data_IF_882691175105
#
_entry.id   IF_882691175105
#
_cell.length_a   1.000
_cell.length_b   1.000
_cell.length_c   1.000
_cell.angle_alpha   90.00
_cell.angle_beta   90.00
_cell.angle_gamma   90.00
#
_symmetry.space_group_name_H-M   'P 1'
#
loop_
_entity.id
_entity.type
_entity.pdbx_description
1 polymer ?
#
# COMPACT_ATOMS: atom_id res chain seq x y z
N UNK A 1 8.26 21.44 -29.42
CA UNK A 1 6.82 21.43 -28.58
C UNK A 1 7.10 21.88 -27.48
N UNK A 2 6.43 23.23 -26.57
CA UNK A 2 6.57 23.08 -25.52
C UNK A 2 5.16 22.51 -24.54
N UNK A 3 5.87 21.70 -23.65
CA UNK A 3 5.21 21.13 -22.64
C UNK A 3 4.22 22.21 -21.67
N UNK A 4 2.80 21.68 -21.46
CA UNK A 4 2.10 22.35 -21.16
C UNK A 4 1.99 22.64 -19.66
N UNK A 5 2.05 23.69 -19.06
CA UNK A 5 1.83 23.84 -16.93
C UNK A 5 1.26 22.58 -16.77
N UNK A 6 0.19 22.06 -17.25
CA UNK A 6 -0.65 20.47 -16.97
C UNK A 6 0.27 19.45 -16.81
N UNK A 7 0.97 19.68 -18.65
CA UNK A 7 2.09 18.22 -18.28
C UNK A 7 2.81 18.47 -16.82
N UNK A 8 3.36 19.05 -17.15
CA UNK A 8 4.73 19.48 -15.61
C UNK A 8 3.97 18.93 -14.78
N UNK A 9 3.04 19.75 -13.86
CA UNK A 9 1.97 19.42 -12.93
C UNK A 9 1.95 17.84 -12.93
N UNK A 10 1.56 17.55 -13.78
CA UNK A 10 1.15 15.82 -13.83
C UNK A 10 2.41 14.79 -13.89
N UNK A 11 3.80 15.58 -14.59
CA UNK A 11 5.16 15.11 -14.10
C UNK A 11 5.24 14.70 -13.13
N UNK A 12 5.26 16.41 -12.33
CA UNK A 12 5.59 16.79 -10.39
C UNK A 12 4.81 15.42 -9.85
N UNK A 13 3.55 15.01 -9.95
CA UNK A 13 2.58 14.43 -9.14
C UNK A 13 2.99 12.92 -9.20
N UNK A 14 3.39 12.64 -10.38
CA UNK A 14 3.58 10.79 -10.46
C UNK A 14 5.24 10.72 -10.22
N UNK A 15 5.98 11.64 -10.27
CA UNK A 15 7.42 11.40 -9.30
C UNK A 15 6.94 11.36 -7.91
N UNK A 16 6.25 12.19 -7.94
CA UNK A 16 6.32 12.95 -5.95
C UNK A 16 4.83 11.47 -5.46
N UNK A 17 4.36 10.91 -6.15
CA UNK A 17 3.56 9.81 -6.00
C UNK A 17 4.45 8.49 -5.75
N UNK A 18 5.19 8.12 -6.50
CA UNK A 18 6.21 6.98 -6.83
C UNK A 18 6.97 7.34 -5.40
N UNK A 19 8.10 8.33 -5.17
CA UNK A 19 8.57 8.32 -4.21
C UNK A 19 7.37 8.20 -2.11
N UNK A 20 6.02 8.55 -2.86
CA UNK A 20 5.45 8.38 -1.19
C UNK A 20 4.74 7.09 -0.96
N UNK A 21 4.72 6.23 -2.56
CA UNK A 21 4.57 4.53 -2.13
C UNK A 21 5.98 3.92 -1.78
N UNK A 22 7.00 4.40 -2.07
CA UNK A 22 8.64 3.72 -1.34
C UNK A 22 8.31 4.00 0.14
N UNK A 23 7.89 5.64 0.25
CA UNK A 23 7.92 5.48 1.81
C UNK A 23 7.16 4.81 2.72
N UNK A 24 5.61 4.46 2.24
CA UNK A 24 4.65 3.61 2.67
C UNK A 24 5.21 2.65 3.00
N UNK A 25 5.79 2.10 1.95
CA UNK A 25 6.25 0.61 2.22
C UNK A 25 7.50 0.54 2.98
N UNK A 26 8.29 1.48 3.21
CA UNK A 26 9.52 1.84 4.60
C UNK A 26 8.78 2.07 5.74
N UNK A 27 7.60 2.65 5.69
CA UNK A 27 7.15 3.40 7.47
C UNK A 27 6.29 1.23 7.87
N UNK A 28 6.01 0.49 6.54
CA UNK A 28 5.15 -1.05 6.85
C UNK A 28 6.17 -1.81 7.23
N UNK A 29 7.37 -1.63 6.52
CA UNK A 29 8.51 -2.43 6.94
C UNK A 29 8.46 -2.36 8.26
N UNK A 30 9.20 -1.04 8.70
CA UNK A 30 8.88 -0.66 10.22
C UNK A 30 8.16 -1.18 11.19
N UNK A 31 6.90 -0.76 11.01
CA UNK A 31 6.16 -1.63 11.73
C UNK A 31 6.32 -2.87 11.88
N UNK A 32 6.31 -4.00 10.86
CA UNK A 32 6.55 -5.25 10.70
C UNK A 32 8.43 -5.49 12.40
N UNK A 33 9.01 -4.95 11.55
CA UNK A 33 10.57 -4.61 12.42
C UNK A 33 10.20 -4.61 13.96
N UNK A 34 9.34 -3.28 13.85
CA UNK A 34 9.00 -2.89 15.48
C UNK A 34 8.04 -4.26 16.25
N UNK A 35 7.28 -4.70 15.59
CA UNK A 35 6.39 -5.89 16.31
C UNK A 35 8.13 -6.96 16.56
N UNK A 36 8.43 -7.39 15.52
CA UNK A 36 9.86 -8.34 15.79
C UNK A 36 10.58 -8.08 16.94
N UNK A 37 11.22 -6.81 17.06
CA UNK A 37 11.75 -6.56 17.87
C UNK A 37 11.31 -6.51 19.46
N UNK A 38 9.66 -6.29 19.60
CA UNK A 38 8.51 -6.31 20.70
C UNK A 38 8.80 -7.42 21.09
N UNK A 39 8.74 -8.47 20.20
CA UNK A 39 8.83 -10.00 20.56
C UNK A 39 9.92 -10.58 21.51
N UNK A 40 11.14 -10.00 20.68
CA UNK A 40 12.61 -10.44 21.98
C UNK A 40 12.45 -9.54 23.00
N UNK A 41 12.26 -8.46 23.17
CA UNK A 41 12.23 -7.44 24.41
C UNK A 41 11.11 -8.04 25.50
N UNK A 42 10.51 -8.68 24.86
CA UNK A 42 9.33 -9.65 25.93
C UNK A 42 9.76 -10.57 26.52
N UNK A 43 10.37 -11.52 25.37
CA UNK A 43 11.27 -12.54 25.85
C UNK A 43 11.99 -12.46 26.77
N UNK A 44 13.28 -11.07 27.04
CA UNK A 44 13.73 -10.65 27.61
C UNK A 44 13.23 -9.75 28.89
N UNK A 45 11.67 -9.91 29.14
CA UNK A 45 10.84 -9.37 30.50
C UNK A 45 11.24 -7.91 30.67
N UNK A 46 11.61 -7.17 29.19
CA UNK A 46 11.89 -5.39 28.82
C UNK A 46 10.81 -5.33 28.81
N UNK A 47 9.87 -4.98 30.02
CA UNK A 47 8.30 -4.56 29.09
C UNK A 47 8.31 -2.92 29.38
N UNK A 48 9.15 -2.01 29.87
CA UNK A 48 9.25 -0.70 29.40
C UNK A 48 9.56 -0.08 28.32
N UNK A 49 10.47 -1.22 27.24
CA UNK A 49 10.79 -0.89 26.29
C UNK A 49 9.51 -1.46 25.17
N UNK A 50 8.77 -2.63 24.87
CA UNK A 50 7.57 -2.99 25.06
C UNK A 50 6.64 -1.61 24.92
N UNK A 51 6.76 -0.92 25.81
CA UNK A 51 5.45 0.00 25.85
C UNK A 51 5.54 0.92 25.37
N UNK A 52 7.27 1.37 25.12
CA UNK A 52 7.83 2.68 24.47
C UNK A 52 7.34 2.16 22.43
N UNK A 53 7.64 1.10 22.18
CA UNK A 53 6.93 0.65 21.13
C UNK A 53 5.91 0.09 20.77
N UNK A 54 4.88 -0.15 21.89
CA UNK A 54 3.38 0.15 21.61
C UNK A 54 3.13 1.40 21.12
N UNK A 55 3.61 2.81 21.87
CA UNK A 55 3.22 4.12 21.43
C UNK A 55 3.60 4.41 20.05
N UNK A 56 4.74 3.93 19.80
CA UNK A 56 5.44 4.39 18.53
C UNK A 56 4.59 4.02 17.71
N UNK A 57 4.37 2.14 17.49
CA UNK A 57 3.61 1.82 16.62
C UNK A 57 2.33 2.43 16.60
N UNK A 58 2.08 3.09 17.70
CA UNK A 58 0.17 4.23 17.62
C UNK A 58 0.49 5.35 17.17
N UNK A 59 1.51 5.94 17.43
CA UNK A 59 2.01 7.35 16.72
C UNK A 59 2.13 7.07 15.15
N UNK A 60 3.16 6.35 14.19
CA UNK A 60 3.56 5.85 13.30
C UNK A 60 2.15 4.97 11.97
N UNK A 61 1.14 4.58 12.63
CA UNK A 61 0.31 4.57 11.93
C UNK A 61 -0.77 5.70 11.82
N UNK A 62 -1.24 6.30 12.18
CA UNK A 62 -2.01 7.55 11.84
C UNK A 62 -1.20 8.21 10.75
N UNK A 63 0.34 8.37 10.96
CA UNK A 63 1.63 9.47 10.19
C UNK A 63 1.43 8.47 8.62
N UNK A 64 1.12 7.14 8.81
CA UNK A 64 1.46 6.45 7.48
C UNK A 64 -0.16 6.60 6.77
N UNK A 65 -1.27 7.18 7.31
CA UNK A 65 -2.09 7.24 7.01
C UNK A 65 -2.58 8.42 6.10
N UNK A 66 -2.19 9.74 7.03
CA UNK A 66 -1.81 10.75 6.52
C UNK A 66 -1.20 11.18 5.06
N UNK A 67 0.20 10.09 4.91
CA UNK A 67 0.90 10.37 3.71
C UNK A 67 0.19 9.61 2.68
N UNK A 68 -0.75 8.34 2.62
CA UNK A 68 -1.68 7.86 1.62
C UNK A 68 -2.91 8.60 1.45
N UNK A 69 -3.43 9.62 2.22
CA UNK A 69 -4.06 10.93 2.24
C UNK A 69 -3.65 11.46 1.50
N UNK A 70 -3.20 12.46 1.77
CA UNK A 70 -2.06 13.43 0.84
C UNK A 70 -2.05 13.06 -0.36
N UNK A 71 -1.21 12.31 -0.46
CA UNK A 71 -0.93 11.54 -1.88
C UNK A 71 -1.65 10.91 -2.80
N UNK A 72 -3.03 10.90 -2.78
CA UNK A 72 -4.11 10.08 -3.43
C UNK A 72 -4.94 11.64 -3.41
N UNK A 73 -4.63 13.15 -2.63
CA UNK A 73 -5.66 14.21 -2.93
C UNK A 73 -4.34 14.61 -3.84
N UNK A 74 -3.05 14.97 -4.23
CA UNK A 74 -2.12 15.12 -5.06
C UNK A 74 -2.50 14.59 -6.59
N UNK A 75 -2.68 12.93 -6.27
CA UNK A 75 -3.10 12.47 -7.80
C UNK A 75 -4.33 12.97 -8.24
N UNK A 76 -5.50 12.92 -7.61
CA UNK A 76 -6.68 13.66 -8.12
C UNK A 76 -6.23 15.30 -8.49
N UNK A 77 -5.82 15.94 -8.51
CA UNK A 77 -5.08 17.49 -8.83
C UNK A 77 -4.28 17.01 -9.64
N UNK A 78 -3.12 16.45 -10.05
CA UNK A 78 -2.65 16.06 -10.91
C UNK A 78 -3.52 15.49 -12.14
N UNK A 79 -4.36 14.45 -12.16
CA UNK A 79 -5.33 14.56 -12.73
C UNK A 79 -6.21 15.10 -13.49
N UNK A 80 -6.82 16.08 -12.73
CA UNK A 80 -8.10 17.03 -12.91
C UNK A 80 -7.58 18.04 -13.35
N UNK A 81 -6.41 18.39 -12.87
CA UNK A 81 -6.02 20.12 -13.37
C UNK A 81 -6.10 19.91 -14.69
N UNK A 82 -6.95 21.03 -15.26
CA UNK A 82 -6.81 21.45 -16.71
C UNK A 82 -6.08 23.08 -16.85
N UNK A 83 -5.09 23.75 -17.22
CA UNK A 83 -5.18 25.17 -17.53
C UNK A 83 -5.78 25.90 -17.95
N UNK A 84 -6.39 26.60 -17.05
CA UNK A 84 -7.48 27.63 -17.83
C UNK A 84 -6.95 29.26 -17.70
N UNK A 85 -7.25 29.85 -18.12
CA UNK A 85 -7.21 31.41 -18.02
C UNK A 85 -7.02 32.15 -16.71
N UNK A 86 -7.84 31.05 -15.45
CA UNK A 86 -8.02 31.92 -13.78
C UNK A 86 -7.05 31.50 -13.21
N UNK A 87 -6.33 32.47 -12.31
CA UNK A 87 -5.53 31.94 -11.14
C UNK A 87 -6.06 30.74 -10.11
N UNK A 88 -5.36 29.73 -10.18
CA UNK A 88 -5.88 28.34 -9.43
C UNK A 88 -5.06 28.50 -8.21
N UNK A 89 -5.74 28.27 -7.12
CA UNK A 89 -5.30 28.36 -5.90
C UNK A 89 -5.30 26.68 -5.29
N UNK A 90 -4.19 26.55 -6.11
CA UNK A 90 -3.79 25.04 -5.30
C UNK A 90 -4.18 24.54 -3.94
N UNK A 91 -3.70 25.42 -2.91
CA UNK A 91 -3.48 25.40 -1.52
C UNK A 91 -4.87 24.92 -0.71
N UNK A 92 -6.47 25.77 -1.42
CA UNK A 92 -7.46 25.90 -1.18
C UNK A 92 -8.05 24.34 -2.27
N UNK A 93 -7.53 24.29 -2.99
CA UNK A 93 -8.07 23.03 -4.02
C UNK A 93 -7.14 21.63 -3.18
N UNK A 94 -6.14 21.67 -2.71
CA UNK A 94 -5.30 20.74 -1.62
C UNK A 94 -6.23 20.16 -0.89
N UNK A 95 -6.46 21.77 0.33
CA UNK A 95 -7.12 21.53 1.56
C UNK A 95 -8.62 20.81 1.30
N UNK A 96 -9.33 21.34 0.10
CA UNK A 96 -10.36 20.24 -0.15
C UNK A 96 -10.70 18.66 -0.49
N UNK A 97 -9.93 18.00 -1.00
CA UNK A 97 -9.13 16.94 -1.56
C UNK A 97 -8.96 16.24 -0.41
N UNK A 98 -8.29 17.02 0.86
CA UNK A 98 -7.57 16.37 1.96
C UNK A 98 -9.36 16.06 3.04
N UNK A 99 -9.86 17.44 2.94
CA UNK A 99 -11.50 17.52 3.83
C UNK A 99 -12.56 16.69 3.66
N UNK A 100 -12.47 15.86 2.10
CA UNK A 100 -13.73 15.16 1.45
C UNK A 100 -13.42 13.92 1.64
N UNK A 101 -12.16 13.73 2.47
CA UNK A 101 -11.98 12.21 3.01
C UNK A 101 -12.32 12.22 4.53
N UNK A 102 -11.55 13.17 5.21
CA UNK A 102 -11.75 12.65 6.43
C UNK A 102 -12.94 12.35 6.90
N UNK A 103 -13.88 12.66 6.40
CA UNK A 103 -15.27 12.85 6.77
C UNK A 103 -15.77 11.21 6.64
N UNK A 104 -15.56 10.30 5.58
CA UNK A 104 -15.91 8.81 5.28
C UNK A 104 -15.74 7.96 6.41
N UNK A 105 -14.61 8.00 7.20
CA UNK A 105 -14.20 6.65 7.91
C UNK A 105 -12.99 7.21 8.89
N UNK A 106 -12.46 7.76 9.83
CA UNK A 106 -12.23 7.70 10.77
C UNK A 106 -11.32 6.63 11.12
N UNK A 107 -9.48 6.79 10.81
CA UNK A 107 -8.77 5.96 11.30
C UNK A 107 -8.98 5.93 13.09
N UNK A 108 -8.94 4.67 13.36
CA UNK A 108 -9.08 4.24 14.88
C UNK A 108 -7.66 3.49 14.85
N UNK A 109 -6.51 4.16 15.31
CA UNK A 109 -5.11 3.24 15.05
C UNK A 109 -5.41 1.40 16.07
N UNK A 110 -5.89 1.76 16.82
CA UNK A 110 -6.11 0.45 17.82
C UNK A 110 -6.79 -0.57 17.21
N UNK A 111 -7.30 -0.42 15.88
CA UNK A 111 -8.20 -1.11 15.23
C UNK A 111 -7.60 -1.90 13.93
N UNK A 112 -6.22 -0.75 13.74
CA UNK A 112 -5.23 -1.41 12.76
C UNK A 112 -4.71 -2.43 12.58
N UNK A 113 -5.16 -3.15 11.48
CA UNK A 113 -3.87 -4.74 11.30
C UNK A 113 -2.77 -4.82 12.26
N UNK A 114 -1.69 -3.81 11.62
CA UNK A 114 -0.71 -3.99 12.30
C UNK A 114 -0.73 -3.78 14.02
N UNK A 115 -1.37 -2.62 14.32
CA UNK A 115 -1.68 -2.94 15.80
C UNK A 115 -1.66 -3.98 16.38
N UNK A 116 -3.02 -4.53 15.82
CA UNK A 116 -3.34 -5.88 16.43
C UNK A 116 -2.37 -6.99 16.48
N UNK A 117 -1.87 -6.89 14.90
CA UNK A 117 -0.65 -7.78 15.09
C UNK A 117 0.50 -7.57 15.71
N UNK A 118 0.88 -6.67 16.28
CA UNK A 118 1.92 -6.48 17.39
C UNK A 118 1.26 -6.86 18.57
N UNK A 119 0.15 -6.66 18.75
CA UNK A 119 -0.36 -6.95 20.51
C UNK A 119 -0.35 -8.41 20.55
N UNK A 120 -1.05 -9.08 19.67
CA UNK A 120 -0.72 -10.68 19.26
C UNK A 120 0.70 -11.00 19.73
N UNK A 121 1.40 -10.46 18.71
CA UNK A 121 3.09 -10.92 19.05
C UNK A 121 3.64 -11.15 20.21
N UNK A 122 3.52 -9.88 20.68
CA UNK A 122 4.00 -9.98 21.73
C UNK A 122 3.64 -10.32 22.98
N UNK A 123 1.90 -11.19 23.18
CA UNK A 123 1.39 -11.37 23.98
C UNK A 123 1.26 -13.37 23.73
N UNK A 124 1.41 -13.52 23.02
CA UNK A 124 1.82 -15.20 22.29
C UNK A 124 3.23 -15.71 22.93
N UNK A 125 4.51 -14.07 23.55
CA UNK A 125 5.55 -14.73 24.21
C UNK A 125 5.67 -15.50 25.53
N UNK A 126 4.51 -14.57 26.17
CA UNK A 126 4.16 -15.21 27.53
C UNK A 126 2.77 -16.14 27.44
N UNK A 127 1.91 -16.31 26.32
CA UNK A 127 0.52 -17.14 26.63
C UNK A 127 0.52 -17.86 25.26
N UNK A 128 1.41 -18.76 24.60
CA UNK A 128 2.20 -19.26 23.63
C UNK A 128 0.58 -19.61 23.00
N UNK A 129 -0.14 -20.90 23.90
CA UNK A 129 -1.70 -21.53 23.53
C UNK A 129 -2.99 -20.94 24.28
N UNK A 130 -2.77 -19.54 24.75
CA UNK A 130 -4.07 -18.68 25.19
C UNK A 130 -4.17 -17.29 23.51
N UNK A 131 -5.73 -17.59 22.97
CA UNK A 131 -5.46 -16.54 22.79
C UNK A 131 -5.90 -15.42 23.05
N UNK A 132 -5.70 -14.04 22.40
CA UNK A 132 -5.53 -13.09 23.41
C UNK A 132 -7.23 -12.33 23.78
N UNK A 133 -7.21 -12.39 25.07
CA UNK A 133 -8.46 -11.76 25.46
C UNK A 133 -9.19 -10.66 24.88
N UNK A 134 -9.81 -10.39 24.59
CA UNK A 134 -11.38 -9.71 23.61
C UNK A 134 -10.59 -9.66 22.04
N UNK A 135 -10.16 -10.42 21.55
CA UNK A 135 -10.33 -10.68 20.14
C UNK A 135 -11.73 -11.10 19.62
N UNK A 136 -12.63 -11.55 20.47
CA UNK A 136 -13.30 -12.18 19.96
C UNK A 136 -14.52 -11.20 18.93
N UNK A 137 -14.70 -12.20 18.06
CA UNK A 137 -15.60 -11.51 16.48
C UNK A 137 -15.35 -9.90 15.92
N UNK A 138 -13.69 -9.81 15.48
CA UNK A 138 -13.68 -9.49 13.89
C UNK A 138 -13.47 -10.59 13.07
N UNK A 139 -14.43 -10.68 12.44
CA UNK A 139 -13.93 -11.22 10.95
C UNK A 139 -12.92 -11.01 10.30
N UNK A 140 -11.53 -11.96 10.45
CA UNK A 140 -10.75 -11.77 9.39
C UNK A 140 -11.34 -11.02 7.79
N UNK A 141 -11.83 -10.12 7.86
CA UNK A 141 -11.20 -9.19 6.51
C UNK A 141 -10.24 -9.57 6.22
N UNK A 142 -9.55 -10.44 5.37
CA UNK A 142 -8.62 -9.97 4.83
C UNK A 142 -8.99 -8.97 3.69
N UNK A 143 -8.36 -7.77 4.39
CA UNK A 143 -8.13 -6.79 3.46
C UNK A 143 -6.85 -7.17 2.14
N UNK A 144 -7.29 -7.60 1.51
CA UNK A 144 -6.48 -8.14 0.15
C UNK A 144 -5.81 -6.73 -0.58
N UNK A 145 -5.82 -5.59 -0.20
CA UNK A 145 -6.27 -4.54 -1.06
C UNK A 145 -4.75 -4.07 -1.29
N UNK A 146 -3.65 -5.03 -0.36
CA UNK A 146 -2.55 -4.58 -0.59
C UNK A 146 -1.32 -6.10 -0.76
N UNK A 147 -1.86 -7.24 -1.21
CA UNK A 147 -1.18 -7.90 -1.58
C UNK A 147 0.13 -7.28 -2.68
N UNK A 148 1.60 -7.12 -2.64
CA UNK A 148 2.45 -6.42 -3.31
C UNK A 148 2.34 -7.48 -5.02
N UNK A 149 1.11 -7.64 -5.19
CA UNK A 149 0.93 -7.88 -6.54
C UNK A 149 0.83 -6.67 -7.47
N UNK A 150 1.21 -6.59 -8.74
CA UNK A 150 1.50 -5.36 -9.52
C UNK A 150 -0.46 -5.33 -10.68
N UNK A 151 -0.79 -6.65 -10.30
CA UNK A 151 -2.03 -6.99 -11.23
C UNK A 151 -2.94 -8.15 -10.09
N UNK A 152 -4.24 -7.89 -10.40
CA UNK A 152 -5.01 -9.00 -9.78
C UNK A 152 -5.77 -9.77 -10.24
N UNK A 153 -5.33 -9.36 -12.07
CA UNK A 153 -6.02 -10.39 -13.04
C UNK A 153 -4.64 -10.37 -14.06
N UNK A 154 -4.62 -11.57 -14.55
CA UNK A 154 -3.37 -11.75 -15.19
C UNK A 154 -4.25 -11.13 -17.14
N UNK A 155 -3.06 -10.32 -17.53
CA UNK A 155 -3.05 -9.76 -18.67
C UNK A 155 -3.58 -10.55 -19.98
N UNK A 156 -2.98 -11.38 -20.01
CA UNK A 156 -3.21 -12.55 -21.17
C UNK A 156 -4.39 -13.50 -20.87
N UNK A 157 -4.98 -14.01 -20.14
CA UNK A 157 -6.28 -14.55 -19.82
C UNK A 157 -7.29 -14.17 -19.35
N UNK A 158 -7.09 -13.00 -18.70
CA UNK A 158 -8.53 -12.36 -18.19
C UNK A 158 -8.67 -12.83 -16.44
N UNK A 159 -8.19 -14.03 -16.44
CA UNK A 159 -8.51 -14.62 -14.67
C UNK A 159 -7.85 -13.81 -13.52
N UNK A 160 -8.38 -14.43 -12.69
CA UNK A 160 -7.79 -13.29 -10.98
C UNK A 160 -6.93 -14.21 -10.70
N UNK A 161 -5.80 -13.29 -10.41
CA UNK A 161 -4.49 -14.26 -10.15
C UNK A 161 -5.08 -15.46 -8.91
N UNK A 162 -5.76 -15.24 -8.53
CA UNK A 162 -6.12 -16.19 -7.38
C UNK A 162 -6.84 -17.59 -7.96
N UNK A 163 -6.92 -17.61 -9.31
CA UNK A 163 -7.57 -18.84 -9.86
C UNK A 163 -6.01 -19.28 -10.85
N UNK A 164 -4.90 -18.92 -11.33
CA UNK A 164 -4.11 -19.21 -11.85
C UNK A 164 -3.62 -20.36 -11.68
N UNK A 165 -3.42 -21.49 -12.41
CA UNK A 165 -2.57 -22.41 -12.14
C UNK A 165 -1.39 -22.53 -11.82
N UNK A 166 -0.47 -21.90 -12.53
CA UNK A 166 0.59 -22.38 -12.61
C UNK A 166 0.94 -20.70 -12.67
N UNK A 167 1.03 -19.53 -12.15
CA UNK A 167 1.24 -18.83 -11.78
C UNK A 167 2.50 -18.19 -11.92
N UNK A 168 2.91 -17.17 -12.84
CA UNK A 168 4.56 -16.89 -13.23
C UNK A 168 4.45 -15.06 -12.94
N UNK A 169 6.03 -15.20 -12.38
CA UNK A 169 6.28 -13.05 -12.16
C UNK A 169 6.85 -13.06 -13.05
N UNK A 170 6.92 -11.73 -14.03
CA UNK A 170 7.79 -11.37 -14.46
C UNK A 170 8.89 -10.28 -13.59
N UNK A 171 10.22 -10.94 -13.86
CA UNK A 171 11.66 -9.87 -13.14
C UNK A 171 11.26 -8.53 -13.83
N UNK A 172 11.06 -7.81 -14.64
CA UNK A 172 11.39 -6.59 -14.97
C UNK A 172 9.93 -5.74 -14.84
N UNK A 173 8.75 -6.11 -14.73
CA UNK A 173 7.34 -5.43 -15.16
C UNK A 173 6.99 -6.47 -13.46
N UNK A 174 7.17 -6.85 -12.81
CA UNK A 174 6.57 -7.60 -11.76
C UNK A 174 5.29 -8.31 -11.96
N UNK A 175 4.62 -8.35 -13.20
CA UNK A 175 2.84 -8.76 -13.56
C UNK A 175 3.22 -10.33 -13.56
N UNK A 176 2.08 -10.40 -12.80
CA UNK A 176 1.47 -11.77 -12.74
C UNK A 176 0.93 -12.66 -14.32
N UNK A 177 1.32 -13.86 -14.31
CA UNK A 177 0.64 -14.43 -15.87
C UNK A 177 0.23 -15.83 -15.25
N UNK A 178 -0.60 -16.57 -16.34
CA UNK A 178 -1.08 -17.98 -16.47
C UNK A 178 0.58 -17.92 -17.22
N UNK A 179 1.40 -19.82 -16.81
CA UNK A 179 2.35 -19.36 -17.40
C UNK A 179 2.16 -19.98 -18.96
N UNK A 180 1.12 -21.30 -19.20
CA UNK A 180 0.58 -21.30 -20.57
C UNK A 180 0.83 -20.25 -21.28
N UNK A 181 -0.06 -19.19 -21.37
CA UNK A 181 -0.74 -18.38 -21.79
C UNK A 181 0.60 -17.29 -22.30
N UNK A 182 1.20 -16.71 -21.29
CA UNK A 182 3.03 -16.35 -21.15
C UNK A 182 3.80 -16.75 -21.89
N UNK A 183 4.00 -18.43 -22.07
CA UNK A 183 5.15 -18.99 -23.05
C UNK A 183 4.49 -19.16 -24.01
N UNK A 184 3.16 -19.32 -24.44
CA UNK A 184 2.87 -19.33 -25.98
C UNK A 184 2.82 -17.94 -26.92
N UNK A 185 2.66 -16.66 -25.81
CA UNK A 185 2.52 -15.34 -26.04
C UNK A 185 4.25 -14.82 -26.77
N UNK A 186 4.98 -15.28 -25.57
CA UNK A 186 6.23 -15.16 -25.94
C UNK A 186 7.19 -15.93 -26.82
N UNK A 187 6.77 -17.19 -27.15
CA UNK A 187 6.92 -18.00 -28.74
C UNK A 187 5.89 -17.34 -30.23
N UNK A 188 5.07 -16.57 -29.77
CA UNK A 188 4.49 -16.17 -31.28
C UNK A 188 4.60 -14.35 -31.39
N UNK A 189 5.20 -13.93 -30.59
CA UNK A 189 5.66 -12.61 -30.78
C UNK A 189 7.29 -12.38 -30.28
N UNK A 190 8.05 -13.50 -29.79
CA UNK A 190 9.36 -13.54 -29.39
C UNK A 190 10.61 -12.13 -30.17
N UNK A 191 10.20 -11.60 -31.34
CA UNK A 191 11.08 -10.44 -31.61
C UNK A 191 10.83 -9.41 -31.90
N UNK A 192 9.25 -8.54 -31.60
CA UNK A 192 9.13 -7.60 -31.44
C UNK A 192 8.41 -6.72 -30.68
N UNK A 193 9.18 -5.85 -30.16
CA UNK A 193 9.07 -4.63 -29.11
C UNK A 193 8.50 -4.75 -27.91
N UNK A 194 8.75 -4.92 -26.29
CA UNK A 194 8.29 -4.62 -25.28
C UNK A 194 7.17 -5.35 -25.02
N UNK A 195 7.72 -5.48 -23.14
CA UNK A 195 6.58 -6.25 -22.77
C UNK A 195 5.32 -5.31 -23.22
N UNK A 196 3.83 -5.86 -23.96
CA UNK A 196 3.16 -5.66 -23.72
C UNK A 196 2.27 -5.90 -22.48
N UNK A 197 2.89 -4.74 -21.71
CA UNK A 197 1.95 -4.90 -20.51
C UNK A 197 0.51 -3.35 -20.26
N UNK A 198 -0.24 -4.33 -21.60
CA UNK A 198 -1.35 -3.47 -21.63
C UNK A 198 -2.37 -4.16 -20.07
N UNK A 199 -1.92 -3.16 -19.18
CA UNK A 199 -3.08 -2.84 -18.33
C UNK A 199 -3.97 -1.80 -18.74
N UNK A 200 -4.92 -2.35 -19.29
CA UNK A 200 -6.22 -1.60 -19.63
C UNK A 200 -7.76 -1.69 -18.25
#
# INVERSE_FOLDING_TARGET
>A
MATSIADRIGVTVSNLETSNHSLIADVRNSLVTIKMIAQDLERENKSDLVKQLDKATLELIPLSDDIIHLSSALQAIGKEYNSSNESTDFKKLLDEHISQREAVSPLVPENHVFYKQFKEAVWRVSHADEPMPGEEHEDIIMTSSQCSLVNTICPLTGKPVTELKDPVRSTECKHIYEKEAVMNHIKMYGKKRGCKCAAA
#
